data_IF_791657064560
#
_entry.id   IF_791657064560
#
_cell.length_a   1.000
_cell.length_b   1.000
_cell.length_c   1.000
_cell.angle_alpha   90.00
_cell.angle_beta   90.00
_cell.angle_gamma   90.00
#
_symmetry.space_group_name_H-M   'P 1'
#
loop_
_entity.id
_entity.type
_entity.pdbx_description
1 polymer ?
#
# COMPACT_ATOMS: atom_id res chain seq x y z
N UNK A 1 -28.15 53.79 -13.70
CA UNK A 1 -26.84 52.61 -13.56
C UNK A 1 -26.56 52.79 -12.17
N UNK A 2 -26.29 51.83 -11.57
CA UNK A 2 -26.19 51.07 -10.36
C UNK A 2 -25.11 50.04 -10.64
N UNK A 3 -23.76 50.27 -10.57
CA UNK A 3 -22.75 49.79 -11.22
C UNK A 3 -22.65 48.21 -9.17
N UNK A 4 -22.49 46.95 -9.78
CA UNK A 4 -22.77 46.01 -8.83
C UNK A 4 -20.83 45.39 -8.68
N UNK A 5 -20.41 45.79 -8.00
CA UNK A 5 -18.68 45.78 -8.02
C UNK A 5 -18.85 44.01 -7.08
N UNK A 6 -18.79 43.04 -8.19
CA UNK A 6 -18.87 41.97 -7.45
C UNK A 6 -17.54 41.77 -7.10
N UNK A 7 -17.24 41.63 -5.67
CA UNK A 7 -15.96 41.23 -4.76
C UNK A 7 -15.54 40.20 -4.61
N UNK A 8 -14.78 39.18 -5.75
CA UNK A 8 -14.17 37.92 -5.37
C UNK A 8 -13.30 37.97 -4.08
N UNK A 9 -13.89 37.12 -3.10
CA UNK A 9 -13.02 36.97 -1.63
C UNK A 9 -12.13 35.65 -2.01
N UNK A 10 -11.01 35.76 -2.54
CA UNK A 10 -9.98 34.91 -2.96
C UNK A 10 -9.68 34.69 -1.36
N UNK A 11 -10.22 33.00 -1.22
CA UNK A 11 -9.91 32.24 0.08
C UNK A 11 -8.16 31.86 -0.13
N UNK A 12 -7.43 32.68 0.14
CA UNK A 12 -5.90 32.10 0.62
C UNK A 12 -6.04 30.91 1.37
N UNK A 13 -6.27 29.35 1.27
CA UNK A 13 -5.93 28.75 2.23
C UNK A 13 -4.18 28.64 2.61
N UNK A 14 -4.22 29.20 3.56
CA UNK A 14 -2.71 29.42 4.09
C UNK A 14 -2.43 27.94 4.41
N UNK A 15 -2.10 27.56 3.59
CA UNK A 15 -1.06 26.67 3.11
C UNK A 15 0.10 26.87 4.52
N UNK A 16 0.04 26.32 6.03
CA UNK A 16 0.85 25.88 7.35
C UNK A 16 2.31 26.02 6.18
N UNK A 17 3.28 26.94 6.21
CA UNK A 17 4.60 26.70 5.88
C UNK A 17 5.51 25.87 6.41
N UNK A 18 5.04 25.24 5.36
CA UNK A 18 6.01 23.55 5.69
C UNK A 18 7.47 23.94 6.56
N UNK A 19 7.83 23.45 7.69
CA UNK A 19 9.14 24.19 8.12
C UNK A 19 10.80 23.34 7.37
N UNK A 20 10.99 24.04 7.18
CA UNK A 20 12.76 23.67 6.93
C UNK A 20 13.60 22.74 7.82
N UNK A 21 14.16 21.46 7.46
CA UNK A 21 14.65 20.41 8.29
C UNK A 21 15.44 20.27 7.77
N UNK A 22 16.68 19.68 8.81
CA UNK A 22 18.34 19.16 8.71
C UNK A 22 18.50 18.00 9.30
N UNK A 23 17.93 16.76 8.80
CA UNK A 23 18.11 15.96 9.37
C UNK A 23 20.39 15.60 9.45
N UNK A 24 20.40 15.03 10.55
CA UNK A 24 22.31 15.58 10.54
C UNK A 24 22.57 13.75 10.97
N UNK A 25 23.59 13.30 10.66
CA UNK A 25 24.92 12.64 11.33
C UNK A 25 23.66 10.72 10.74
N UNK A 26 22.73 10.64 9.78
CA UNK A 26 22.09 9.45 10.30
C UNK A 26 23.15 8.22 9.47
N UNK A 27 22.75 7.25 9.39
CA UNK A 27 22.76 5.99 8.13
C UNK A 27 21.62 6.22 7.19
N UNK A 28 21.95 6.81 6.38
CA UNK A 28 20.98 6.15 4.50
C UNK A 28 20.67 4.92 4.54
N UNK A 29 19.28 4.40 4.46
CA UNK A 29 18.83 3.55 3.75
C UNK A 29 17.54 3.63 2.91
N UNK A 30 18.23 3.31 1.44
CA UNK A 30 16.96 3.63 0.63
C UNK A 30 16.81 2.97 -0.26
N UNK A 31 16.97 1.44 0.28
CA UNK A 31 16.96 0.68 -0.62
C UNK A 31 17.33 0.20 -2.17
N UNK A 32 18.04 0.94 -2.69
CA UNK A 32 18.68 1.74 -4.23
C UNK A 32 19.66 1.50 -4.44
N UNK A 33 20.91 2.24 -3.15
CA UNK A 33 21.59 2.91 -3.32
C UNK A 33 22.22 1.64 -1.69
N UNK A 34 23.69 1.25 -1.58
CA UNK A 34 24.42 0.28 -0.37
C UNK A 34 23.85 1.42 0.54
N UNK A 35 23.33 0.98 1.91
CA UNK A 35 23.63 1.72 3.07
C UNK A 35 24.98 2.94 3.50
N UNK A 36 24.46 4.08 3.66
CA UNK A 36 25.50 5.40 3.25
C UNK A 36 25.84 5.54 5.19
N UNK A 37 26.65 5.64 5.69
CA UNK A 37 26.82 6.32 7.13
C UNK A 37 27.24 7.93 7.12
N UNK A 38 26.91 8.40 8.14
CA UNK A 38 27.08 10.14 8.91
C UNK A 38 26.79 10.91 7.48
N UNK A 39 25.69 10.65 7.26
CA UNK A 39 24.83 11.44 5.90
C UNK A 39 23.87 12.50 6.72
N UNK A 40 23.61 13.66 6.22
CA UNK A 40 22.43 15.18 5.92
C UNK A 40 21.81 15.64 5.24
N UNK A 41 20.81 15.18 5.78
CA UNK A 41 19.39 15.03 4.36
C UNK A 41 18.84 16.89 5.35
N UNK A 42 18.82 17.78 4.04
CA UNK A 42 17.71 18.45 4.51
C UNK A 42 16.63 18.86 2.77
N UNK A 43 15.41 19.17 4.13
CA UNK A 43 14.18 19.24 3.67
C UNK A 43 13.41 20.97 3.47
N UNK A 44 13.41 21.34 2.18
CA UNK A 44 12.78 22.61 1.90
C UNK A 44 11.16 22.40 1.61
N UNK A 45 10.16 22.98 2.22
CA UNK A 45 8.70 22.38 2.25
C UNK A 45 8.40 21.24 1.91
N UNK A 46 8.08 20.88 0.87
CA UNK A 46 7.97 19.04 0.71
C UNK A 46 8.55 18.17 0.18
N UNK A 47 10.14 18.96 -0.08
CA UNK A 47 10.89 18.66 -0.50
C UNK A 47 12.30 17.99 -0.15
N UNK A 48 13.02 16.71 -0.58
CA UNK A 48 14.33 16.78 -0.02
C UNK A 48 15.39 17.89 -1.13
N UNK A 49 16.12 18.53 -0.69
CA UNK A 49 16.34 19.42 -1.39
C UNK A 49 18.01 19.21 -1.17
N UNK A 50 19.07 18.15 -0.08
CA UNK A 50 20.13 18.20 -0.40
C UNK A 50 20.44 16.71 0.65
N UNK A 51 21.20 15.49 -0.10
CA UNK A 51 21.58 14.54 0.33
C UNK A 51 23.06 14.15 0.00
N UNK A 52 23.73 14.53 1.41
CA UNK A 52 24.98 14.62 1.39
C UNK A 52 25.77 14.14 2.19
N UNK A 53 27.59 13.57 2.79
CA UNK A 53 28.22 13.07 3.89
C UNK A 53 28.24 14.36 4.66
N UNK A 54 28.17 14.28 6.02
CA UNK A 54 27.62 15.32 7.23
C UNK A 54 28.84 16.26 7.17
N UNK A 55 30.18 15.56 6.38
CA UNK A 55 31.46 16.73 6.61
C UNK A 55 31.41 17.28 6.19
N UNK A 56 30.72 17.63 4.69
CA UNK A 56 30.42 18.73 3.93
C UNK A 56 28.99 19.23 3.83
N UNK A 57 28.06 18.81 4.68
CA UNK A 57 26.68 19.54 4.96
C UNK A 57 26.95 20.97 5.46
N UNK A 58 27.77 21.66 4.90
CA UNK A 58 28.34 22.94 5.36
C UNK A 58 27.19 24.19 4.83
N UNK A 59 26.04 25.33 5.79
CA UNK A 59 25.13 26.27 5.42
C UNK A 59 24.18 25.88 5.42
N UNK A 60 23.44 24.71 5.10
CA UNK A 60 22.62 24.10 4.99
C UNK A 60 21.17 24.86 5.75
N UNK A 61 20.35 25.46 6.16
CA UNK A 61 19.27 26.20 6.68
C UNK A 61 18.09 25.20 7.27
N UNK A 62 17.66 25.37 8.27
CA UNK A 62 16.40 24.41 8.85
C UNK A 62 16.51 24.23 9.85
N UNK A 63 15.51 23.60 11.02
CA UNK A 63 15.68 23.30 11.74
C UNK A 63 16.57 21.83 11.93
N UNK A 64 17.42 21.53 13.21
CA UNK A 64 17.91 20.40 13.00
C UNK A 64 17.61 19.36 13.69
N UNK A 65 17.77 18.17 13.07
CA UNK A 65 17.39 17.17 13.77
C UNK A 65 18.63 16.03 14.22
N UNK A 66 19.06 15.59 15.16
CA UNK A 66 20.30 15.29 15.52
C UNK A 66 19.82 13.47 15.25
N UNK A 67 20.50 12.75 14.20
CA UNK A 67 20.40 11.32 13.68
C UNK A 67 21.64 10.27 14.06
N UNK A 68 22.31 10.86 14.86
CA UNK A 68 23.88 10.30 15.88
C UNK A 68 23.08 8.59 15.92
N UNK A 69 23.17 7.66 15.46
CA UNK A 69 23.49 6.33 15.58
C UNK A 69 22.30 5.86 14.99
N UNK A 70 21.11 6.80 14.10
CA UNK A 70 19.96 6.43 13.78
C UNK A 70 19.73 6.30 11.86
N UNK A 71 18.84 5.65 11.51
CA UNK A 71 18.91 5.08 10.38
C UNK A 71 17.11 6.04 10.03
N UNK A 72 17.47 6.25 8.75
CA UNK A 72 16.57 7.27 7.83
C UNK A 72 16.40 6.24 6.31
N UNK A 73 15.09 5.85 6.59
CA UNK A 73 14.68 5.11 4.96
C UNK A 73 13.66 5.96 4.59
N UNK A 74 13.30 5.34 3.20
CA UNK A 74 11.97 5.99 2.60
C UNK A 74 10.86 5.70 3.30
N UNK A 75 9.67 6.80 3.19
CA UNK A 75 8.12 6.25 3.62
C UNK A 75 7.82 5.08 3.24
N UNK A 76 7.53 3.80 3.79
CA UNK A 76 7.09 2.34 3.47
C UNK A 76 5.69 3.07 2.63
N UNK A 77 5.77 1.71 1.36
CA UNK A 77 4.43 2.09 0.50
C UNK A 77 3.74 0.77 0.28
N UNK A 78 2.88 0.80 0.55
CA UNK A 78 1.53 -0.41 0.36
C UNK A 78 0.64 -0.24 -0.83
N UNK A 79 1.52 -1.44 -1.85
CA UNK A 79 0.54 -0.89 -2.92
C UNK A 79 -0.37 -1.86 -3.20
N UNK A 80 -1.01 -1.99 -2.19
CA UNK A 80 -2.72 -3.01 -2.39
C UNK A 80 -3.06 -3.28 -0.97
N UNK A 81 -4.51 -2.20 -0.63
CA UNK A 81 -4.67 -2.13 0.30
C UNK A 81 -6.47 -2.08 0.32
N UNK A 82 -7.23 -2.82 1.02
CA UNK A 82 -8.45 -2.84 0.90
C UNK A 82 -9.19 -1.49 2.36
N UNK A 83 -9.35 -0.50 2.33
CA UNK A 83 -9.43 0.60 2.87
C UNK A 83 -10.58 0.17 4.42
N UNK A 84 -10.61 0.01 5.34
CA UNK A 84 -11.84 -0.33 6.13
C UNK A 84 -13.31 0.83 6.28
N UNK A 85 -14.26 0.21 6.21
CA UNK A 85 -15.14 0.98 6.48
C UNK A 85 -15.61 1.46 5.42
N UNK A 86 -14.96 0.61 3.94
CA UNK A 86 -16.16 0.81 3.06
C UNK A 86 -16.46 -0.99 2.75
N UNK A 87 -15.78 -1.27 3.26
CA UNK A 87 -16.28 -3.13 3.15
C UNK A 87 -15.14 -4.24 4.10
N UNK A 88 -15.57 -5.36 4.17
CA UNK A 88 -14.58 -5.98 5.02
C UNK A 88 -13.93 -6.92 4.11
N UNK A 89 -12.53 -6.88 4.20
CA UNK A 89 -11.70 -7.79 3.82
C UNK A 89 -12.02 -8.90 4.38
N UNK A 90 -12.12 -10.60 3.03
CA UNK A 90 -12.09 -11.58 4.27
C UNK A 90 -13.43 -11.93 4.71
N UNK A 91 -14.41 -10.91 4.79
CA UNK A 91 -16.31 -11.22 5.09
C UNK A 91 -17.02 -12.25 4.27
N UNK A 92 -17.84 -12.25 4.70
CA UNK A 92 -19.14 -13.10 3.87
C UNK A 92 -19.54 -12.37 2.65
N UNK A 93 -19.23 -12.84 1.59
CA UNK A 93 -19.97 -12.81 0.31
C UNK A 93 -21.33 -12.20 0.04
N UNK A 94 -22.27 -13.11 1.00
CA UNK A 94 -23.28 -13.01 0.54
C UNK A 94 -23.95 -12.03 1.73
N UNK A 95 -23.02 -11.08 2.91
CA UNK A 95 -23.60 -10.54 3.31
C UNK A 95 -23.98 -9.03 2.46
N UNK A 96 -24.88 -8.14 2.84
CA UNK A 96 -24.85 -6.86 2.44
C UNK A 96 -23.81 -6.27 2.62
N UNK A 97 -23.52 -5.13 2.27
CA UNK A 97 -22.53 -4.09 2.35
C UNK A 97 -23.45 -2.88 3.27
N UNK A 98 -23.13 -2.98 4.51
CA UNK A 98 -23.58 -2.00 5.25
C UNK A 98 -23.37 -0.61 4.96
N UNK A 99 -23.70 0.61 5.90
CA UNK A 99 -22.98 1.90 5.51
C UNK A 99 -21.50 2.35 5.26
N UNK A 100 -21.20 3.03 4.55
CA UNK A 100 -20.00 3.29 4.32
C UNK A 100 -18.86 4.01 6.12
N UNK A 101 -18.56 4.17 6.43
CA UNK A 101 -17.70 4.08 7.94
C UNK A 101 -16.60 4.86 7.54
N UNK A 102 -16.66 6.46 7.89
CA UNK A 102 -15.85 7.25 7.22
C UNK A 102 -14.46 7.27 8.68
N UNK A 103 -15.44 7.33 10.08
CA UNK A 103 -14.11 7.06 11.25
C UNK A 103 -13.31 6.02 11.88
N UNK A 104 -13.89 4.54 10.72
CA UNK A 104 -12.89 3.62 10.55
C UNK A 104 -11.84 4.12 9.50
N UNK A 105 -12.24 4.55 8.43
CA UNK A 105 -11.26 4.73 7.46
C UNK A 105 -10.31 5.55 7.56
N UNK A 106 -10.65 6.61 8.55
CA UNK A 106 -9.35 7.80 8.87
C UNK A 106 -8.51 7.08 10.27
N UNK A 107 -9.25 6.23 10.80
CA UNK A 107 -8.17 5.37 11.77
C UNK A 107 -7.54 4.29 11.00
N UNK A 108 -7.82 3.68 10.27
CA UNK A 108 -7.32 2.86 9.71
C UNK A 108 -5.79 3.31 8.62
N UNK A 109 -6.54 4.70 8.04
CA UNK A 109 -5.06 5.59 7.67
C UNK A 109 -4.50 6.17 8.37
N UNK A 110 -4.58 6.38 9.29
CA UNK A 110 -3.71 6.72 10.75
C UNK A 110 -3.06 5.54 11.11
N UNK A 111 -3.81 4.18 11.07
CA UNK A 111 -2.62 3.54 11.57
C UNK A 111 -1.47 3.05 10.64
N UNK A 112 -1.76 3.42 9.61
CA UNK A 112 -0.75 3.23 8.56
C UNK A 112 0.04 4.28 8.71
N UNK A 113 -0.09 5.87 8.54
CA UNK A 113 0.92 6.32 9.28
C UNK A 113 2.34 6.36 10.34
N UNK A 114 1.23 5.59 11.54
CA UNK A 114 1.70 5.10 12.39
C UNK A 114 3.13 3.76 12.70
N UNK A 115 2.66 3.20 11.57
CA UNK A 115 3.50 1.85 11.07
C UNK A 115 4.40 2.26 10.11
N UNK A 116 4.47 3.60 9.87
CA UNK A 116 5.67 4.14 8.74
C UNK A 116 5.39 3.94 7.30
N UNK A 117 4.03 3.84 7.05
CA UNK A 117 3.87 4.20 5.82
C UNK A 117 3.25 5.33 5.53
N UNK A 118 4.01 5.61 4.66
CA UNK A 118 3.09 7.33 3.75
C UNK A 118 2.37 7.41 2.36
N UNK A 119 2.20 6.31 1.90
CA UNK A 119 1.78 6.19 1.28
C UNK A 119 0.99 4.57 0.43
N UNK A 120 -0.11 4.87 0.31
CA UNK A 120 -1.78 3.59 0.01
C UNK A 120 -1.74 3.79 -1.36
N UNK A 121 -2.17 2.40 -1.81
CA UNK A 121 -2.72 2.44 -3.07
C UNK A 121 -4.13 1.39 -2.37
N UNK A 122 -5.27 1.72 -2.22
CA UNK A 122 -6.90 1.21 -2.43
C UNK A 122 -6.83 0.42 -3.53
N UNK A 123 -7.07 -0.67 -4.00
CA UNK A 123 -6.69 -1.32 -4.84
C UNK A 123 -8.58 -2.03 -5.38
N UNK A 124 -9.60 -1.16 -4.56
CA UNK A 124 -10.88 -1.27 -4.53
C UNK A 124 -11.50 -1.27 -3.63
N UNK A 125 -12.42 -0.50 -3.64
CA UNK A 125 -13.30 0.10 -2.99
C UNK A 125 -14.60 0.49 -3.34
N UNK A 126 -15.56 0.92 -2.40
CA UNK A 126 -17.19 1.57 -2.56
C UNK A 126 -16.30 3.22 -2.85
N UNK A 127 -16.63 3.43 -4.28
CA UNK A 127 -16.02 4.62 -4.55
C UNK A 127 -16.87 6.26 -3.38
N UNK A 128 -17.37 5.93 -2.90
CA UNK A 128 -18.45 6.83 -2.15
C UNK A 128 -17.86 6.99 -0.90
N UNK A 129 -16.79 5.94 -0.80
CA UNK A 129 -16.58 5.87 0.54
C UNK A 129 -14.83 6.15 0.44
N UNK A 130 -13.98 5.64 -0.25
CA UNK A 130 -12.31 6.01 -0.65
C UNK A 130 -11.99 7.44 -1.61
N UNK A 131 -13.24 7.60 -2.25
CA UNK A 131 -12.82 9.10 -2.97
C UNK A 131 -12.74 10.24 -2.44
N UNK A 132 -13.86 10.40 -1.37
CA UNK A 132 -14.05 11.52 -0.54
C UNK A 132 -12.43 11.63 0.70
N UNK A 133 -12.50 10.62 0.99
CA UNK A 133 -10.92 10.42 1.48
C UNK A 133 -9.61 10.72 1.32
N UNK A 134 -9.36 10.61 0.09
CA UNK A 134 -8.55 10.28 -0.94
C UNK A 134 -8.33 12.39 -1.35
N UNK A 135 -9.76 12.75 -1.97
CA UNK A 135 -9.54 14.18 -1.70
C UNK A 135 -9.66 15.27 -0.59
N UNK A 136 -9.93 14.97 0.44
CA UNK A 136 -9.30 15.04 1.90
C UNK A 136 -8.30 15.31 2.47
N UNK A 137 -7.65 13.89 2.09
CA UNK A 137 -6.09 13.90 2.21
C UNK A 137 -5.31 14.92 1.33
N UNK A 138 -5.59 14.89 -0.13
CA UNK A 138 -4.94 15.60 -1.14
C UNK A 138 -5.49 17.24 -0.62
N UNK A 139 -5.97 17.81 -0.27
CA UNK A 139 -6.54 19.02 0.32
C UNK A 139 -5.64 19.35 1.55
N UNK A 140 -5.65 18.44 2.46
CA UNK A 140 -4.80 18.45 3.48
C UNK A 140 -5.35 18.79 4.56
N UNK A 141 -6.60 17.92 4.73
CA UNK A 141 -8.03 18.05 5.78
C UNK A 141 -7.48 17.12 6.95
N UNK A 142 -7.12 15.77 6.28
CA UNK A 142 -6.66 14.41 7.18
C UNK A 142 -5.45 13.94 7.63
N UNK A 143 -5.26 14.18 8.35
CA UNK A 143 -4.05 13.15 8.94
C UNK A 143 -3.74 11.73 8.20
N UNK A 144 -3.11 11.42 7.19
CA UNK A 144 -2.81 10.15 5.91
C UNK A 144 -1.79 9.92 5.40
N UNK A 145 -1.63 8.63 4.62
CA UNK A 145 -0.74 8.60 3.90
C UNK A 145 -1.31 9.23 2.83
N UNK A 146 -0.62 9.25 1.50
CA UNK A 146 -1.09 9.22 0.36
C UNK A 146 -1.84 8.20 -0.21
N UNK A 147 -2.88 8.79 -0.73
CA UNK A 147 -3.79 7.88 -0.99
C UNK A 147 -3.87 8.07 -2.56
N UNK A 148 -3.25 6.61 -2.87
CA UNK A 148 -4.10 6.23 -4.28
C UNK A 148 -4.88 5.54 -4.71
N UNK A 149 -6.23 5.42 -5.42
CA UNK A 149 -7.21 4.53 -5.39
C UNK A 149 -7.92 4.66 -6.40
N UNK A 150 -8.24 3.18 -6.72
CA UNK A 150 -9.63 2.94 -8.36
C UNK A 150 -10.47 3.30 -8.08
N UNK A 151 -11.42 3.75 -6.59
CA UNK A 151 -12.76 3.52 -7.12
C UNK A 151 -13.28 2.30 -6.66
N UNK A 152 -14.54 2.19 -7.26
CA UNK A 152 -14.95 0.93 -7.85
C UNK A 152 -13.90 0.26 -8.59
N UNK A 153 -13.88 -1.02 -8.84
CA UNK A 153 -12.86 -2.19 -9.70
C UNK A 153 -13.81 -2.47 -10.34
N UNK A 154 -13.30 -2.65 -11.90
CA UNK A 154 -13.76 -3.49 -12.89
C UNK A 154 -13.60 -4.80 -13.32
N UNK A 155 -15.10 -5.37 -13.12
CA UNK A 155 -14.86 -7.16 -13.56
C UNK A 155 -15.90 -7.60 -14.46
N UNK A 156 -15.66 -8.74 -14.68
CA UNK A 156 -16.73 -8.84 -15.32
C UNK A 156 -17.89 -9.98 -14.32
N UNK A 157 -19.62 -9.68 -14.97
CA UNK A 157 -20.57 -9.59 -13.80
C UNK A 157 -20.65 -11.16 -13.35
N UNK A 158 -20.64 -11.11 -11.77
CA UNK A 158 -20.68 -12.79 -11.04
C UNK A 158 -19.29 -12.99 -10.86
N UNK A 159 -17.98 -11.95 -11.60
CA UNK A 159 -16.78 -12.84 -11.30
C UNK A 159 -16.29 -12.02 -10.24
N UNK A 160 -15.11 -12.12 -9.85
CA UNK A 160 -13.89 -12.13 -8.12
C UNK A 160 -14.69 -10.34 -8.21
N UNK A 161 -14.70 -9.86 -6.91
CA UNK A 161 -15.11 -8.38 -6.44
C UNK A 161 -16.32 -8.06 -7.23
N UNK A 162 -17.00 -8.79 -7.55
CA UNK A 162 -18.81 -8.09 -8.17
C UNK A 162 -19.37 -6.88 -7.28
N UNK A 163 -18.92 -7.37 -6.14
CA UNK A 163 -20.03 -6.49 -5.04
C UNK A 163 -19.75 -5.07 -4.95
N UNK A 164 -18.40 -4.52 -5.18
CA UNK A 164 -17.87 -3.36 -5.08
C UNK A 164 -17.34 -2.79 -6.75
N UNK A 165 -18.07 -3.58 -7.48
CA UNK A 165 -17.35 -3.14 -9.13
C UNK A 165 -18.27 -2.61 -10.19
N UNK A 166 -17.82 -1.84 -11.05
CA UNK A 166 -18.19 -1.73 -12.72
C UNK A 166 -18.29 -2.97 -13.02
N UNK A 167 -19.54 -3.34 -13.13
CA UNK A 167 -19.62 -4.77 -13.95
C UNK A 167 -19.71 -4.33 -15.62
N UNK A 168 -18.61 -5.03 -16.44
CA UNK A 168 -18.44 -4.76 -17.87
C UNK A 168 -18.67 -6.47 -18.72
N UNK A 169 -19.37 -6.58 -19.46
CA UNK A 169 -19.60 -8.11 -20.10
C UNK A 169 -19.53 -7.60 -21.52
N UNK A 170 -19.18 -6.83 -22.10
CA UNK A 170 -19.02 -6.27 -23.37
C UNK A 170 -18.69 -4.73 -23.68
N UNK A 171 -17.28 -4.77 -24.68
CA UNK A 171 -16.53 -3.38 -24.64
C UNK A 171 -17.64 -2.16 -25.59
N UNK A 172 -18.33 -2.61 -26.12
CA UNK A 172 -18.80 -1.36 -27.07
C UNK A 172 -20.22 -1.04 -26.21
N UNK A 173 -20.95 -2.30 -25.53
CA UNK A 173 -22.22 -1.52 -25.14
C UNK A 173 -22.28 -1.01 -23.99
N UNK A 174 -21.20 -1.59 -22.96
CA UNK A 174 -20.60 -0.91 -21.89
C UNK A 174 -19.60 -0.08 -21.83
N UNK A 175 -19.13 0.54 -22.91
CA UNK A 175 -18.51 1.57 -22.79
C UNK A 175 -18.72 3.21 -22.41
N UNK A 176 -20.08 3.84 -22.03
CA UNK A 176 -20.59 4.66 -21.36
C UNK A 176 -20.14 4.47 -19.57
N UNK A 177 -20.21 3.08 -19.54
CA UNK A 177 -19.58 2.69 -17.96
C UNK A 177 -18.53 3.02 -17.92
N UNK A 178 -17.73 2.90 -18.67
CA UNK A 178 -16.12 2.88 -18.66
C UNK A 178 -15.57 4.58 -18.53
N UNK A 179 -16.49 5.46 -19.78
CA UNK A 179 -16.53 7.16 -19.35
C UNK A 179 -16.52 7.45 -18.45
N UNK A 180 -17.63 7.01 -17.77
CA UNK A 180 -18.59 7.58 -16.46
C UNK A 180 -17.45 7.17 -15.70
N UNK A 181 -16.75 6.00 -15.27
CA UNK A 181 -15.92 5.66 -14.42
C UNK A 181 -14.85 6.62 -14.58
N UNK A 182 -13.97 6.73 -15.32
CA UNK A 182 -12.78 7.75 -15.71
C UNK A 182 -13.12 9.01 -15.27
N UNK A 183 -14.71 9.53 -15.93
CA UNK A 183 -14.71 11.06 -15.45
C UNK A 183 -14.99 10.97 -14.14
N UNK A 184 -15.58 10.14 -13.39
CA UNK A 184 -16.72 10.33 -12.32
C UNK A 184 -15.61 9.97 -10.87
N UNK A 185 -14.91 9.11 -11.10
CA UNK A 185 -13.85 8.44 -10.11
C UNK A 185 -12.41 8.72 -10.33
N UNK A 186 -12.26 9.13 -11.50
CA UNK A 186 -10.93 9.63 -11.90
C UNK A 186 -9.76 8.78 -11.15
N UNK A 187 -9.39 7.48 -11.54
CA UNK A 187 -9.09 6.38 -10.58
C UNK A 187 -7.19 6.71 -10.61
N UNK A 188 -6.46 6.53 -9.61
CA UNK A 188 -5.11 6.32 -10.21
C UNK A 188 -4.08 5.00 -10.96
N UNK A 189 -4.83 4.31 -10.09
CA UNK A 189 -4.91 2.95 -11.44
C UNK A 189 -6.05 2.43 -11.39
N UNK A 190 -6.47 1.60 -12.52
CA UNK A 190 -7.87 1.08 -12.34
C UNK A 190 -7.27 -0.70 -12.17
N UNK A 191 -8.32 -1.30 -10.86
CA UNK A 191 -7.87 -2.58 -10.62
C UNK A 191 -8.89 -3.22 -11.68
N UNK A 192 -8.32 -4.76 -12.08
CA UNK A 192 -9.01 -5.32 -12.74
C UNK A 192 -9.21 -6.98 -11.98
N UNK A 193 -10.12 -7.65 -12.47
CA UNK A 193 -9.66 -8.98 -11.83
C UNK A 193 -10.12 -10.13 -13.33
N UNK A 194 -9.20 -11.27 -13.19
CA UNK A 194 -8.88 -12.12 -14.40
C UNK A 194 -8.66 -13.48 -12.96
N UNK A 195 -9.78 -13.99 -12.54
CA UNK A 195 -10.01 -14.65 -12.05
C UNK A 195 -11.59 -15.83 -12.01
N UNK A 196 -11.29 -17.42 -12.24
CA UNK A 196 -12.46 -18.40 -11.89
C UNK A 196 -12.74 -19.12 -11.01
N UNK A 197 -11.54 -18.70 -9.60
CA UNK A 197 -11.80 -19.66 -8.78
C UNK A 197 -11.96 -20.88 -8.89
N UNK A 198 -12.47 -21.92 -8.10
CA UNK A 198 -12.67 -23.46 -8.47
C UNK A 198 -11.43 -23.64 -8.01
N UNK A 199 -11.01 -23.49 -7.02
CA UNK A 199 -9.20 -24.31 -6.30
C UNK A 199 -9.45 -24.21 -5.04
N UNK A 200 -8.81 -24.67 -3.69
CA UNK A 200 -9.45 -24.89 -2.58
C UNK A 200 -10.91 -25.22 -2.03
N UNK A 201 -11.10 -24.37 -1.37
CA UNK A 201 -12.78 -24.67 -1.00
C UNK A 201 -13.80 -23.74 -1.69
N UNK A 202 -13.08 -23.07 -2.74
CA UNK A 202 -14.07 -22.21 -3.86
C UNK A 202 -14.85 -22.57 -4.74
N UNK A 203 -15.99 -22.64 -4.68
CA UNK A 203 -16.88 -22.41 -6.59
C UNK A 203 -15.89 -21.60 -7.51
N UNK A 204 -16.07 -22.65 -9.03
CA UNK A 204 -16.04 -22.08 -10.20
C UNK A 204 -16.83 -20.49 -10.18
N UNK A 205 -16.48 -19.57 -10.42
CA UNK A 205 -16.41 -18.24 -10.84
C UNK A 205 -17.18 -17.52 -12.61
N UNK A 206 -17.48 -17.08 -12.79
CA UNK A 206 -17.34 -16.58 -14.09
C UNK A 206 -16.31 -15.73 -14.55
N UNK A 207 -15.38 -15.82 -15.42
CA UNK A 207 -14.05 -15.45 -16.06
C UNK A 207 -14.43 -14.17 -17.38
N UNK A 208 -13.62 -12.99 -16.75
CA UNK A 208 -13.75 -12.43 -17.79
C UNK A 208 -12.89 -12.40 -18.86
N UNK A 209 -13.12 -12.39 -20.39
CA UNK A 209 -12.84 -12.56 -21.30
C UNK A 209 -11.64 -12.21 -21.95
N UNK A 210 -10.46 -12.81 -22.38
CA UNK A 210 -9.19 -12.12 -22.33
C UNK A 210 -9.17 -10.65 -23.08
N UNK A 211 -10.37 -11.12 -24.10
CA UNK A 211 -9.99 -9.93 -25.35
C UNK A 211 -10.49 -8.56 -24.63
N UNK A 212 -11.61 -8.89 -23.60
CA UNK A 212 -12.29 -8.04 -23.28
C UNK A 212 -11.51 -7.21 -22.20
N UNK A 213 -10.52 -8.23 -21.54
CA UNK A 213 -9.51 -7.34 -20.54
C UNK A 213 -8.28 -6.40 -21.34
N UNK A 214 -7.58 -7.10 -22.54
CA UNK A 214 -7.11 -6.17 -22.90
C UNK A 214 -7.53 -5.15 -23.55
N UNK A 215 -8.57 -5.13 -24.31
CA UNK A 215 -9.37 -3.75 -25.03
C UNK A 215 -10.03 -2.82 -23.50
N UNK A 216 -10.18 -3.66 -22.45
CA UNK A 216 -10.41 -2.19 -21.10
C UNK A 216 -9.16 -1.48 -21.03
N UNK A 217 -8.16 -2.88 -20.56
CA UNK A 217 -6.57 -2.75 -20.33
C UNK A 217 -6.28 -1.18 -21.68
N UNK A 218 -6.85 -1.49 -22.57
CA UNK A 218 -5.86 -0.54 -23.75
C UNK A 218 -6.43 0.85 -23.27
N UNK A 219 -7.88 0.93 -23.32
CA UNK A 219 -8.40 1.94 -23.17
C UNK A 219 -8.22 3.05 -22.01
N UNK A 220 -7.98 2.22 -21.39
CA UNK A 220 -7.32 2.95 -19.54
C UNK A 220 -5.91 3.76 -20.02
N UNK A 221 -5.25 2.72 -20.38
CA UNK A 221 -3.49 3.21 -21.26
C UNK A 221 -4.04 4.64 -21.89
N UNK A 222 -4.93 4.51 -23.10
CA UNK A 222 -4.93 5.80 -23.54
C UNK A 222 -5.21 7.23 -23.31
N UNK A 223 -5.89 6.99 -21.89
CA UNK A 223 -6.25 7.73 -21.26
C UNK A 223 -5.20 7.94 -19.98
N UNK A 224 -4.10 7.99 -20.03
CA UNK A 224 -2.89 7.84 -19.05
C UNK A 224 -3.03 7.11 -17.68
N UNK A 225 -4.18 6.27 -17.99
CA UNK A 225 -4.24 5.45 -16.47
C UNK A 225 -3.63 4.17 -16.48
N UNK A 226 -2.84 3.82 -15.70
CA UNK A 226 -1.92 2.73 -15.53
C UNK A 226 -3.34 1.40 -14.85
N UNK A 227 -3.09 -0.15 -15.01
CA UNK A 227 -3.59 -1.22 -14.72
C UNK A 227 -2.90 -2.05 -14.06
N UNK A 228 -3.93 -2.38 -12.88
CA UNK A 228 -3.32 -3.80 -12.48
C UNK A 228 -4.56 -4.55 -12.45
N UNK A 229 -4.85 -6.23 -12.12
CA UNK A 229 -5.24 -7.08 -12.15
C UNK A 229 -5.01 -8.32 -11.46
N UNK A 230 -6.27 -8.47 -10.97
CA UNK A 230 -6.16 -9.65 -9.57
C UNK A 230 -6.42 -10.96 -10.28
N UNK A 231 -5.07 -11.78 -10.06
CA UNK A 231 -4.86 -12.54 -10.61
C UNK A 231 -4.14 -13.97 -9.74
N UNK A 232 -4.66 -15.18 -9.60
CA UNK A 232 -3.82 -16.49 -8.78
C UNK A 232 -3.00 -17.66 -9.21
N UNK A 233 -3.32 -17.82 -10.63
CA UNK A 233 -2.62 -18.41 -10.89
C UNK A 233 -1.68 -17.95 -12.44
N UNK A 234 -0.28 -18.75 -12.62
CA UNK A 234 0.67 -18.80 -13.32
C UNK A 234 -0.58 -18.45 -14.86
N UNK A 235 -1.09 -19.12 -15.35
CA UNK A 235 -1.77 -18.75 -16.76
C UNK A 235 -2.66 -18.03 -16.79
N UNK A 236 -3.52 -17.50 -15.36
CA UNK A 236 -4.05 -16.08 -15.55
C UNK A 236 -3.01 -14.73 -15.85
N UNK A 237 -2.10 -15.01 -14.77
CA UNK A 237 -0.95 -13.96 -15.42
C UNK A 237 -0.56 -13.71 -16.19
N UNK A 238 -0.15 -14.62 -17.28
CA UNK A 238 0.65 -14.94 -18.56
C UNK A 238 -0.41 -13.75 -19.52
N UNK A 239 -1.84 -14.48 -19.05
CA UNK A 239 -2.68 -13.99 -20.07
C UNK A 239 -3.40 -12.38 -19.83
N UNK A 240 -2.91 -12.15 -18.76
CA UNK A 240 -2.84 -10.39 -18.00
C UNK A 240 -1.72 -10.00 -18.52
N UNK A 241 -0.37 -10.33 -18.66
CA UNK A 241 0.15 -10.25 -19.24
C UNK A 241 1.24 -9.69 -20.46
N UNK A 242 -0.45 -10.71 -21.55
CA UNK A 242 -0.25 -10.76 -22.97
C UNK A 242 -1.35 -9.16 -23.18
N UNK A 243 -2.37 -9.58 -22.55
CA UNK A 243 -3.47 -8.24 -22.39
C UNK A 243 -2.73 -6.76 -22.32
N UNK A 244 -2.02 -6.42 -21.61
CA UNK A 244 -0.63 -5.37 -21.72
C UNK A 244 -1.01 -4.92 -20.51
N UNK A 245 -1.79 -5.13 -19.27
CA UNK A 245 -1.67 -4.90 -18.03
C UNK A 245 -0.41 -4.39 -17.10
N UNK A 246 -0.56 -3.31 -16.75
CA UNK A 246 1.10 -2.46 -16.25
C UNK A 246 1.31 -3.56 -15.04
N UNK A 247 0.78 -3.96 -14.48
CA UNK A 247 0.79 -4.54 -13.16
C UNK A 247 0.40 -6.04 -12.46
N UNK A 248 0.21 -6.64 -11.36
CA UNK A 248 -0.44 -7.73 -11.35
C UNK A 248 -0.58 -7.58 -9.80
N UNK A 249 -1.75 -7.93 -9.58
CA UNK A 249 -2.06 -7.47 -8.06
C UNK A 249 -1.91 -8.32 -6.95
N UNK A 250 -1.35 -9.48 -7.28
CA UNK A 250 -0.76 -10.50 -6.32
C UNK A 250 0.15 -11.54 -7.19
N UNK A 251 1.04 -12.51 -6.35
CA UNK A 251 1.75 -13.44 -6.45
C UNK A 251 0.65 -14.53 -7.16
N UNK A 252 1.45 -15.14 -7.91
CA UNK A 252 0.83 -16.69 -8.11
C UNK A 252 0.58 -17.76 -6.74
N UNK A 253 -0.10 -17.82 -6.45
CA UNK A 253 -0.61 -18.95 -5.49
C UNK A 253 -0.84 -20.13 -5.25
N UNK A 254 -1.36 -20.30 -6.72
CA UNK A 254 -2.24 -22.14 -6.95
C UNK A 254 -1.45 -22.72 -7.30
N UNK A 255 0.30 -22.80 -7.43
CA UNK A 255 1.08 -23.53 -7.11
C UNK A 255 2.11 -22.85 -7.95
N UNK A 256 3.48 -24.18 -8.03
CA UNK A 256 4.67 -23.55 -8.26
C UNK A 256 4.70 -23.26 -9.72
N UNK A 257 5.12 -21.80 -9.84
CA UNK A 257 5.70 -21.46 -11.33
C UNK A 257 6.59 -22.20 -12.13
N UNK A 258 6.89 -21.64 -13.11
CA UNK A 258 7.41 -22.43 -14.16
C UNK A 258 8.87 -21.66 -14.19
N UNK A 259 9.91 -22.27 -14.91
CA UNK A 259 11.09 -22.04 -15.06
C UNK A 259 11.13 -20.44 -15.95
N UNK A 260 10.24 -20.89 -17.00
CA UNK A 260 9.71 -19.95 -18.23
C UNK A 260 8.73 -18.75 -17.52
N UNK A 261 8.21 -18.79 -16.43
CA UNK A 261 7.47 -17.75 -15.96
C UNK A 261 8.22 -16.73 -15.00
N UNK A 262 9.41 -17.66 -14.21
CA UNK A 262 10.51 -16.54 -13.37
C UNK A 262 11.39 -16.00 -14.54
N UNK A 263 11.69 -16.80 -15.81
CA UNK A 263 12.36 -16.28 -16.86
C UNK A 263 12.43 -14.82 -17.26
N UNK A 264 10.49 -15.21 -17.44
CA UNK A 264 9.80 -13.66 -18.21
C UNK A 264 9.81 -12.29 -17.21
N UNK A 265 9.42 -12.93 -15.75
CA UNK A 265 8.71 -12.00 -14.35
C UNK A 265 10.17 -11.27 -14.93
N UNK A 266 11.43 -11.79 -14.53
CA UNK A 266 12.76 -11.39 -14.38
C UNK A 266 13.20 -10.30 -16.10
N UNK A 267 12.47 -10.73 -17.29
CA UNK A 267 13.04 -10.35 -18.36
C UNK A 267 12.18 -8.82 -18.72
N UNK A 268 10.69 -9.40 -18.35
CA UNK A 268 9.52 -7.49 -18.87
C UNK A 268 9.65 -7.06 -17.48
N UNK A 269 9.92 -7.26 -16.13
CA UNK A 269 9.96 -6.34 -15.07
C UNK A 269 9.06 -6.00 -14.89
N UNK A 270 7.56 -6.40 -14.92
CA UNK A 270 6.43 -5.87 -14.67
C UNK A 270 6.17 -6.38 -13.39
N UNK A 271 5.97 -5.55 -11.78
CA UNK A 271 5.78 -5.26 -10.99
C UNK A 271 4.51 -5.93 -10.42
N UNK A 272 4.39 -7.18 -9.30
CA UNK A 272 3.55 -7.05 -8.56
C UNK A 272 3.59 -7.57 -7.01
N UNK A 273 2.12 -7.13 -6.63
CA UNK A 273 1.76 -7.21 -5.08
C UNK A 273 2.23 -8.13 -4.45
N UNK A 274 3.20 -8.39 -3.18
CA UNK A 274 3.77 -9.31 -2.78
C UNK A 274 2.68 -9.78 -1.75
N UNK A 275 1.74 -9.54 -1.08
CA UNK A 275 0.31 -9.92 -0.30
C UNK A 275 0.43 -11.03 0.01
N UNK A 276 1.52 -11.52 0.95
CA UNK A 276 1.65 -12.69 1.36
C UNK A 276 0.27 -12.64 3.08
N UNK A 277 0.85 -11.46 3.12
CA UNK A 277 -0.19 -11.43 4.64
C UNK A 277 -1.63 -11.96 4.44
N UNK A 278 -2.02 -11.74 3.51
CA UNK A 278 -3.56 -11.98 3.72
C UNK A 278 -4.15 -13.42 3.51
N UNK A 279 -3.02 -13.98 2.73
CA UNK A 279 -2.68 -15.40 2.82
C UNK A 279 -2.74 -16.01 4.44
N UNK A 280 -1.42 -15.41 4.84
CA UNK A 280 -0.79 -15.72 6.28
C UNK A 280 -2.15 -15.34 7.78
N UNK A 281 -3.00 -14.47 7.10
CA UNK A 281 -3.42 -13.92 8.25
C UNK A 281 -4.97 -14.58 8.80
N UNK A 282 -5.50 -15.51 7.94
CA UNK A 282 -6.42 -16.58 7.99
C UNK A 282 -5.75 -17.49 9.09
N UNK A 283 -4.47 -18.17 8.65
CA UNK A 283 -3.84 -19.59 9.49
C UNK A 283 -3.13 -18.74 11.32
N UNK A 284 -2.96 -16.90 11.17
CA UNK A 284 -1.92 -16.56 12.12
C UNK A 284 -3.68 -16.29 13.09
N UNK A 285 -4.36 -15.87 12.77
CA UNK A 285 -5.41 -15.52 13.42
C UNK A 285 -5.97 -16.60 14.48
N UNK A 286 -5.98 -17.84 13.42
CA UNK A 286 -6.76 -18.88 14.09
C UNK A 286 -5.46 -19.85 14.98
N UNK A 287 -4.80 -19.70 14.84
CA UNK A 287 -3.30 -20.38 15.49
C UNK A 287 -2.20 -19.90 16.42
N UNK A 288 -2.52 -18.48 16.15
CA UNK A 288 -1.40 -17.45 16.89
C UNK A 288 -2.01 -16.09 17.21
N UNK A 289 -3.15 -15.79 17.80
CA UNK A 289 -4.02 -14.65 17.88
C UNK A 289 -3.44 -13.51 19.29
N UNK A 290 -1.87 -14.07 19.94
CA UNK A 290 -1.49 -13.13 21.15
C UNK A 290 -0.63 -11.78 19.96
N UNK A 291 -0.41 -12.51 18.43
CA UNK A 291 0.29 -11.19 17.42
C UNK A 291 -0.79 -9.64 18.12
N UNK A 292 -2.07 -9.72 18.17
CA UNK A 292 -2.95 -9.03 18.44
C UNK A 292 -2.96 -8.03 19.49
N UNK A 293 -1.24 -8.37 20.48
CA UNK A 293 -1.24 -7.58 21.85
C UNK A 293 -0.02 -6.73 21.64
N UNK A 294 0.65 -7.06 20.17
CA UNK A 294 2.32 -6.12 19.67
C UNK A 294 1.11 -4.99 19.76
N UNK A 295 2.30 -4.16 19.88
CA UNK A 295 2.12 -2.72 20.31
C UNK A 295 1.22 -1.56 19.08
N UNK A 296 1.95 -1.95 17.34
CA UNK A 296 1.07 -1.63 16.86
C UNK A 296 -0.13 -2.74 16.45
N UNK A 297 -0.57 -3.08 17.05
CA UNK A 297 -2.17 -3.63 16.96
C UNK A 297 -2.90 -3.13 17.49
N UNK A 298 -2.11 -3.38 19.10
CA UNK A 298 -3.05 -2.12 20.19
C UNK A 298 -3.27 -0.74 20.17
N UNK A 299 -2.43 -0.10 19.04
CA UNK A 299 -2.79 1.03 18.20
C UNK A 299 -3.29 1.04 17.44
N UNK A 300 -3.61 0.00 16.51
CA UNK A 300 -4.33 0.38 14.98
C UNK A 300 -5.83 -0.24 15.64
N UNK A 301 -6.45 -1.58 16.39
CA UNK A 301 -7.88 -1.76 16.55
C UNK A 301 -8.22 -1.62 18.26
N UNK A 302 -9.12 -1.16 18.40
CA UNK A 302 -9.72 -0.86 19.90
C UNK A 302 -10.09 -2.11 20.57
N UNK A 303 -10.26 -1.99 21.89
CA UNK A 303 -10.17 -3.44 22.57
C UNK A 303 -10.95 -4.26 22.85
N UNK A 304 -12.32 -4.30 22.25
CA UNK A 304 -13.59 -4.41 21.87
C UNK A 304 -13.02 -5.34 20.80
N UNK A 305 -12.98 -4.97 19.57
CA UNK A 305 -12.00 -5.79 18.14
C UNK A 305 -11.39 -6.70 18.78
N UNK A 306 -10.29 -6.07 19.38
CA UNK A 306 -9.11 -7.32 19.76
C UNK A 306 -9.53 -8.04 20.38
N UNK A 307 -10.73 -8.47 21.16
CA UNK A 307 -11.26 -9.17 21.91
C UNK A 307 -12.01 -10.39 21.12
N UNK A 308 -13.05 -9.37 20.11
CA UNK A 308 -13.80 -9.99 19.13
C UNK A 308 -12.99 -10.93 18.11
N UNK A 309 -11.95 -10.47 18.14
CA UNK A 309 -11.16 -11.03 16.90
C UNK A 309 -9.96 -12.63 17.33
N UNK A 310 -9.51 -12.22 18.73
CA UNK A 310 -9.01 -13.22 19.73
C UNK A 310 -10.30 -14.66 19.91
N UNK A 311 -11.47 -13.89 19.86
CA UNK A 311 -12.41 -15.16 20.24
C UNK A 311 -13.35 -15.61 18.90
N UNK A 312 -15.15 -15.10 18.87
CA UNK A 312 -15.44 -15.37 17.57
C UNK A 312 -14.98 -15.40 16.69
N UNK A 313 -14.05 -14.19 15.96
CA UNK A 313 -13.56 -14.31 14.84
C UNK A 313 -12.46 -15.42 14.20
N UNK A 314 -11.62 -15.89 15.61
CA UNK A 314 -10.92 -16.89 15.68
C UNK A 314 -11.70 -18.43 15.41
N UNK A 315 -12.88 -18.28 16.00
CA UNK A 315 -13.36 -19.60 16.27
C UNK A 315 -13.93 -19.67 15.02
N UNK A 316 -14.89 -18.68 14.18
CA UNK A 316 -14.97 -18.44 12.91
C UNK A 316 -14.21 -18.90 11.66
N UNK A 317 -12.63 -18.84 11.74
CA UNK A 317 -11.57 -18.78 10.91
C UNK A 317 -11.18 -20.05 11.20
N UNK A 318 -11.39 -20.82 12.19
CA UNK A 318 -10.62 -22.27 12.43
C UNK A 318 -11.36 -23.05 12.04
N UNK A 319 -12.94 -22.43 11.44
CA UNK A 319 -13.69 -23.81 11.11
C UNK A 319 -13.45 -23.69 9.57
N UNK A 320 -12.97 -22.47 8.80
CA UNK A 320 -13.36 -22.40 7.29
C UNK A 320 -12.45 -23.36 6.60
N UNK A 321 -12.24 -23.96 5.90
CA UNK A 321 -11.74 -25.02 5.04
C UNK A 321 -10.71 -24.13 3.84
N UNK A 322 -11.12 -22.89 4.31
CA UNK A 322 -10.05 -21.70 2.93
C UNK A 322 -8.79 -21.46 4.27
N UNK A 323 -9.31 -21.29 5.40
CA UNK A 323 -7.90 -21.21 7.17
C UNK A 323 -7.35 -22.07 6.59
N UNK A 324 -7.11 -23.41 6.15
CA UNK A 324 -6.49 -24.61 5.88
C UNK A 324 -5.55 -24.63 4.66
N UNK A 325 -6.43 -24.09 3.76
CA UNK A 325 -5.93 -23.77 2.23
C UNK A 325 -5.13 -22.93 2.30
N UNK A 326 -5.03 -21.71 3.00
CA UNK A 326 -4.31 -20.99 2.88
C UNK A 326 -2.90 -21.17 3.74
N UNK A 327 -3.29 -21.78 4.43
CA UNK A 327 -1.98 -22.57 5.18
C UNK A 327 -1.06 -23.23 4.33
N UNK A 328 -1.56 -23.91 3.46
CA UNK A 328 -0.57 -24.92 2.62
C UNK A 328 -0.02 -24.08 1.22
N UNK A 329 -0.93 -22.76 0.89
CA UNK A 329 -0.78 -22.03 -0.60
C UNK A 329 0.06 -20.84 -0.25
N UNK A 330 0.20 -20.35 1.23
CA UNK A 330 0.95 -19.11 0.95
C UNK A 330 2.49 -19.52 1.10
N UNK A 331 2.88 -20.31 1.59
CA UNK A 331 4.28 -21.29 1.58
C UNK A 331 4.84 -21.06 0.13
N UNK A 332 3.79 -21.92 -0.87
CA UNK A 332 4.28 -21.69 -2.44
C UNK A 332 4.12 -20.34 -2.76
N UNK A 333 3.30 -18.98 -2.62
CA UNK A 333 3.37 -17.94 -2.60
C UNK A 333 4.97 -17.39 -2.09
N UNK A 334 5.43 -17.76 -1.24
CA UNK A 334 6.91 -17.48 -0.52
C UNK A 334 7.63 -17.58 -1.48
N UNK A 335 7.89 -18.76 -2.40
CA UNK A 335 8.65 -19.52 -2.89
C UNK A 335 8.83 -18.62 -4.51
N UNK A 336 7.45 -18.89 -4.74
CA UNK A 336 7.62 -17.83 -6.17
C UNK A 336 7.91 -16.42 -6.00
N UNK A 337 7.74 -16.25 -5.20
CA UNK A 337 8.05 -14.89 -5.01
C UNK A 337 9.88 -14.60 -4.73
N UNK A 338 10.17 -15.17 -4.55
CA UNK A 338 11.83 -15.72 -3.95
C UNK A 338 12.28 -16.05 -5.28
N UNK A 339 11.80 -16.74 -6.36
CA UNK A 339 12.40 -16.99 -7.11
C UNK A 339 12.19 -15.80 -8.37
N UNK A 340 11.17 -15.32 -8.34
CA UNK A 340 10.85 -14.19 -9.41
C UNK A 340 11.78 -13.50 -9.00
N UNK A 341 12.42 -13.21 -7.86
CA UNK A 341 12.87 -11.61 -7.36
C UNK A 341 14.58 -12.24 -7.43
N UNK A 342 14.66 -13.38 -7.19
CA UNK A 342 16.35 -13.77 -7.48
C UNK A 342 16.46 -13.61 -8.74
N UNK A 343 15.73 -13.70 -10.07
CA UNK A 343 15.73 -14.07 -11.17
C UNK A 343 15.85 -12.23 -12.00
N UNK A 344 15.04 -11.45 -10.66
CA UNK A 344 15.83 -9.68 -11.29
C UNK A 344 14.13 -9.15 -11.39
N UNK A 345 12.77 -10.13 -11.28
CA UNK A 345 11.70 -9.93 -10.90
C UNK A 345 11.38 -8.17 -10.39
N UNK A 346 10.02 -7.63 -10.08
CA UNK A 346 9.97 -6.60 -9.25
C UNK A 346 8.81 -6.89 -8.59
N UNK A 347 9.41 -7.01 -7.30
CA UNK A 347 8.31 -7.33 -6.04
C UNK A 347 7.89 -6.15 -5.84
N UNK A 348 6.58 -5.61 -5.25
CA UNK A 348 6.53 -4.59 -4.33
C UNK A 348 5.16 -4.71 -3.20
N UNK A 349 5.82 -4.09 -1.95
CA UNK A 349 5.19 -4.90 -1.01
C UNK A 349 3.39 -4.00 -1.40
N UNK A 350 2.63 -4.82 -1.00
CA UNK A 350 1.54 -5.18 -0.69
C UNK A 350 0.59 -5.77 0.31
N UNK A 351 -0.36 -5.36 1.23
CA UNK A 351 -1.12 -6.21 1.82
C UNK A 351 -1.89 -7.46 1.78
N UNK A 352 -2.81 -6.74 0.98
CA UNK A 352 -4.63 -7.11 0.97
C UNK A 352 -4.82 -6.95 2.00
N UNK A 353 -4.82 -5.99 2.92
CA UNK A 353 -5.15 -6.00 4.47
C UNK A 353 -5.30 -4.26 4.46
N UNK A 354 -6.00 -3.87 5.98
CA UNK A 354 -6.83 -2.41 6.12
C UNK A 354 -6.10 -2.18 7.17
N UNK A 355 -4.62 -2.10 7.74
CA UNK A 355 -4.09 -1.56 8.65
C UNK A 355 -2.70 -1.98 8.62
N UNK A 356 -2.23 -0.82 8.91
CA UNK A 356 -0.76 -0.50 9.06
C UNK A 356 -0.09 -1.62 9.36
N UNK A 357 -0.10 -2.07 10.74
CA UNK A 357 0.33 -3.32 11.37
C UNK A 357 0.71 -4.59 10.55
N UNK A 358 0.33 -4.80 9.43
CA UNK A 358 0.14 -5.78 8.32
C UNK A 358 1.02 -4.97 7.13
N UNK A 359 1.38 -4.38 6.67
CA UNK A 359 2.80 -4.14 6.12
C UNK A 359 3.65 -4.25 7.00
N UNK A 360 4.17 -4.02 8.05
CA UNK A 360 4.85 -4.73 8.52
C UNK A 360 4.85 -6.04 9.14
N UNK A 361 4.00 -6.59 8.99
CA UNK A 361 4.04 -8.34 8.71
C UNK A 361 4.45 -8.70 7.85
N UNK A 362 3.98 -7.82 6.39
CA UNK A 362 4.92 -8.43 5.28
C UNK A 362 6.21 -8.44 5.09
N UNK A 363 6.77 -6.94 5.44
CA UNK A 363 8.22 -7.15 5.47
C UNK A 363 8.72 -8.17 6.69
N UNK A 364 8.33 -8.48 7.37
CA UNK A 364 8.55 -10.09 8.20
C UNK A 364 8.52 -11.18 7.18
N UNK A 365 7.61 -11.60 6.64
CA UNK A 365 7.12 -12.85 5.86
C UNK A 365 8.09 -12.77 4.45
N UNK A 366 8.60 -11.49 3.64
CA UNK A 366 9.43 -11.46 2.83
C UNK A 366 10.55 -11.80 3.17
N UNK A 367 11.17 -11.29 4.59
CA UNK A 367 12.51 -11.80 4.93
C UNK A 367 12.04 -13.71 5.21
N UNK A 368 11.31 -13.98 5.93
CA UNK A 368 10.84 -15.34 6.20
C UNK A 368 11.13 -15.85 4.66
N UNK A 369 10.65 -15.66 3.86
CA UNK A 369 10.59 -16.13 2.37
C UNK A 369 11.80 -16.36 1.80
N UNK A 370 13.21 -15.81 2.55
CA UNK A 370 14.56 -15.71 1.88
C UNK A 370 15.19 -14.40 1.32
N UNK A 371 14.10 -13.49 1.59
CA UNK A 371 14.68 -12.02 0.65
C UNK A 371 15.79 -11.45 1.81
N UNK A 372 16.42 -10.57 1.55
CA UNK A 372 17.55 -9.42 2.37
C UNK A 372 16.61 -8.79 3.07
N UNK A 373 16.76 -8.57 3.97
CA UNK A 373 15.88 -7.27 4.88
C UNK A 373 16.41 -5.79 4.53
N UNK A 374 17.78 -5.97 3.32
CA UNK A 374 17.77 -4.41 2.17
C UNK A 374 17.00 -4.58 0.85
N UNK A 375 16.90 -5.67 0.70
CA UNK A 375 16.16 -5.73 -0.52
C UNK A 375 14.30 -5.98 -0.21
N UNK A 376 14.22 -6.09 1.26
CA UNK A 376 12.56 -6.56 1.33
C UNK A 376 12.50 -4.93 1.85
N UNK A 377 13.41 -3.78 2.35
CA UNK A 377 12.99 -2.55 2.46
C UNK A 377 13.15 -1.66 0.52
N UNK A 378 14.06 -2.05 -0.30
CA UNK A 378 13.40 -1.83 -1.81
C UNK A 378 12.36 -1.84 -1.77
N UNK A 379 11.58 -3.67 -2.13
CA UNK A 379 10.18 -3.87 -2.31
C UNK A 379 9.61 -3.30 -1.54
N UNK A 380 9.78 -2.67 0.13
CA UNK A 380 8.17 -1.56 0.27
C UNK A 380 8.55 0.05 0.42
N UNK A 381 9.45 -0.05 -0.65
CA UNK A 381 9.77 1.71 -0.48
C UNK A 381 9.65 2.24 -1.94
N UNK A 382 11.09 2.03 -3.13
CA UNK A 382 11.60 2.03 -4.49
C UNK A 382 10.63 1.42 -5.46
N UNK A 383 10.60 -0.58 -4.82
CA UNK A 383 9.38 -1.06 -6.09
C UNK A 383 8.05 -0.86 -5.87
N UNK A 384 7.82 -0.39 -4.76
CA UNK A 384 6.45 0.43 -4.66
C UNK A 384 5.99 2.10 -4.91
N UNK A 385 6.99 2.85 -5.41
CA UNK A 385 6.84 3.56 -6.57
C UNK A 385 6.92 3.62 -7.70
N UNK A 386 7.71 2.27 -7.85
CA UNK A 386 7.38 2.02 -9.60
C UNK A 386 6.18 1.08 -9.91
N UNK A 387 6.10 0.64 -8.84
CA UNK A 387 4.32 -0.11 -9.23
C UNK A 387 3.63 0.98 -9.56
N UNK A 388 3.43 2.34 -8.52
CA UNK A 388 2.62 3.55 -8.88
C UNK A 388 3.00 4.22 -9.86
N UNK A 389 4.10 3.98 -10.94
CA UNK A 389 4.46 4.64 -11.56
C UNK A 389 4.93 6.32 -11.34
N UNK A 390 5.32 6.22 -9.75
CA UNK A 390 5.91 7.68 -9.16
C UNK A 390 7.50 7.66 -9.12
N UNK A 391 8.16 6.65 -9.60
CA UNK A 391 9.69 6.39 -8.72
C UNK A 391 10.18 7.83 -8.70
N UNK A 392 10.19 8.63 -9.71
CA UNK A 392 10.47 9.90 -9.90
C UNK A 392 10.58 10.74 -8.89
N UNK A 393 9.17 10.79 -8.11
CA UNK A 393 8.62 11.26 -6.61
C UNK A 393 8.82 10.72 -5.97
N UNK A 394 8.44 9.17 -5.50
CA UNK A 394 8.81 8.79 -4.28
C UNK A 394 9.90 7.51 -4.09
N UNK A 395 9.50 6.92 -3.16
CA UNK A 395 10.45 5.47 -2.73
C UNK A 395 12.12 5.58 -2.38
N UNK A 396 12.63 6.95 -2.62
CA UNK A 396 14.22 6.64 -2.23
C UNK A 396 14.03 8.13 -1.65
N UNK A 397 15.49 8.27 -1.29
CA UNK A 397 16.02 9.85 -0.85
C UNK A 397 16.99 10.76 -1.65
N UNK A 398 16.34 10.94 -2.68
CA UNK A 398 17.06 11.75 -3.65
C UNK A 398 16.62 13.34 -3.30
N UNK A 399 17.47 14.08 -4.44
CA UNK A 399 17.30 15.50 -4.30
C UNK A 399 16.16 15.66 -5.49
N UNK A 400 15.03 16.48 -4.70
CA UNK A 400 13.98 16.42 -5.59
C UNK A 400 12.62 15.82 -5.40
N UNK A 401 12.92 14.44 -4.63
CA UNK A 401 11.27 13.78 -4.01
C UNK A 401 10.99 14.44 -3.17
N UNK A 402 9.67 13.76 -3.25
CA UNK A 402 8.77 14.22 -1.82
C UNK A 402 9.33 13.84 -0.62
N UNK A 403 9.54 14.45 0.57
CA UNK A 403 10.30 14.27 1.93
C UNK A 403 9.35 13.61 2.56
N UNK A 404 9.16 12.19 2.36
CA UNK A 404 8.11 11.54 2.83
C UNK A 404 9.20 10.07 3.61
N UNK A 405 9.59 10.20 4.82
CA UNK A 405 10.66 9.73 5.57
C UNK A 405 10.47 8.79 6.48
N UNK A 406 11.05 7.79 7.42
CA UNK A 406 11.12 7.59 8.94
C UNK A 406 12.41 6.94 9.04
N UNK A 407 12.54 7.57 10.48
CA UNK A 407 13.89 8.05 11.12
C UNK A 407 13.54 6.35 12.45
N UNK A 408 14.73 5.75 12.35
CA UNK A 408 14.25 4.41 12.69
C UNK A 408 15.47 4.65 14.11
N UNK A 409 15.31 4.04 15.33
CA UNK A 409 16.38 3.81 16.28
C UNK A 409 17.45 2.58 16.10
N UNK A 410 17.13 1.48 15.26
CA UNK A 410 17.77 0.64 15.09
C UNK A 410 17.58 0.20 13.85
N UNK A 411 19.01 -0.59 13.16
CA UNK A 411 19.00 -1.16 11.79
C UNK A 411 18.34 -1.65 11.73
N UNK A 412 17.58 -1.78 10.39
CA UNK A 412 16.52 -2.65 9.79
C UNK A 412 17.34 -3.52 8.87
N UNK A 413 18.31 -3.45 8.47
CA UNK A 413 19.58 -4.39 7.77
C UNK A 413 19.56 -5.23 8.37
N UNK A 414 20.05 -5.41 8.94
CA UNK A 414 20.43 -6.18 10.41
C UNK A 414 19.14 -7.08 10.99
N UNK A 415 18.20 -7.06 10.97
CA UNK A 415 17.05 -7.43 11.60
C UNK A 415 15.46 -6.63 11.19
N UNK A 416 14.88 -7.28 10.02
CA UNK A 416 13.43 -6.30 9.69
C UNK A 416 12.54 -5.96 10.96
N UNK A 417 12.33 -5.98 11.86
CA UNK A 417 11.49 -6.29 12.69
C UNK A 417 12.11 -4.54 12.88
N UNK A 418 13.46 -4.32 13.01
CA UNK A 418 13.90 -3.05 13.61
C UNK A 418 13.14 -1.83 12.86
N UNK A 419 12.83 -2.31 11.74
CA UNK A 419 11.77 -0.90 10.39
C UNK A 419 10.27 -0.52 11.98
N UNK A 420 10.43 -0.79 12.76
CA UNK A 420 9.44 -0.89 13.97
C UNK A 420 9.52 0.14 14.94
N UNK A 421 10.73 0.09 14.62
CA UNK A 421 11.89 0.92 15.73
C UNK A 421 11.72 2.63 15.71
N UNK A 422 10.68 3.37 15.18
CA UNK A 422 9.87 4.36 14.00
C UNK A 422 10.33 5.80 15.98
N UNK A 423 11.49 6.70 15.42
CA UNK A 423 11.28 7.47 16.26
C UNK A 423 10.44 8.87 15.50
N UNK A 424 10.36 8.78 13.84
CA UNK A 424 9.36 9.89 13.67
C UNK A 424 8.75 8.90 12.42
N UNK A 425 7.63 9.88 12.28
CA UNK A 425 7.19 9.44 10.12
C UNK A 425 7.27 11.35 9.98
N UNK A 426 7.95 11.55 8.35
CA UNK A 426 7.78 12.67 8.05
C UNK A 426 6.82 12.28 6.84
N UNK A 427 6.00 12.95 6.79
CA UNK A 427 4.78 13.14 5.13
C UNK A 427 4.99 14.52 4.37
N UNK A 428 5.71 14.68 3.18
CA UNK A 428 5.81 15.97 2.51
C UNK A 428 6.52 17.06 2.97
N UNK A 429 7.58 17.10 3.66
CA UNK A 429 8.20 16.96 4.75
C UNK A 429 7.75 17.92 6.01
N UNK A 430 6.65 17.15 6.68
CA UNK A 430 6.23 17.34 7.86
C UNK A 430 6.08 16.24 8.55
N UNK A 431 6.53 16.83 9.85
CA UNK A 431 6.40 15.45 11.18
C UNK A 431 5.66 15.50 11.51
N UNK A 432 5.03 13.97 11.67
CA UNK A 432 3.48 13.86 11.37
C UNK A 432 4.10 13.77 13.42
N UNK A 433 2.80 14.95 14.47
CA UNK A 433 2.52 14.54 15.53
C UNK A 433 1.15 13.52 15.79
N UNK A 434 2.13 12.53 15.89
CA UNK A 434 1.28 11.03 16.07
C UNK A 434 -0.01 11.28 17.19
N UNK A 435 0.37 12.12 17.89
CA UNK A 435 -0.90 12.51 19.26
C UNK A 435 -2.53 12.86 18.83
N UNK A 436 -2.43 13.66 17.20
CA UNK A 436 -3.31 14.00 16.68
C UNK A 436 -3.59 13.07 15.58
N UNK A 437 -3.03 11.63 15.58
CA UNK A 437 -3.26 10.84 14.99
C UNK A 437 -5.10 9.86 15.41
N UNK A 438 -5.89 9.87 14.90
CA UNK A 438 -7.61 9.12 15.57
C UNK A 438 -7.32 7.61 14.90
N UNK A 439 -6.10 7.00 15.99
CA UNK A 439 -5.86 5.84 16.34
C UNK A 439 -7.07 5.15 16.75
N UNK A 440 -7.82 3.60 16.55
CA UNK A 440 -9.14 3.46 16.74
C UNK A 440 -8.12 2.17 18.22
N UNK A 441 -7.22 2.45 18.97
CA UNK A 441 -6.61 1.91 19.64
C UNK A 441 -6.67 3.15 21.25
N UNK A 442 -6.93 4.30 20.60
CA UNK A 442 -6.84 5.50 21.43
C UNK A 442 -5.26 6.34 21.12
N UNK A 443 -4.90 7.30 21.99
CA UNK A 443 -3.60 8.27 21.94
C UNK A 443 -2.89 6.98 22.34
N UNK A 444 -1.46 7.41 21.21
CA UNK A 444 -0.34 6.86 21.58
C UNK A 444 0.77 8.30 21.55
N UNK A 445 1.62 7.83 21.69
CA UNK A 445 2.42 8.47 22.23
C UNK A 445 4.15 8.02 21.82
N UNK A 446 4.91 7.62 20.76
CA UNK A 446 6.32 7.72 21.00
C UNK A 446 6.91 9.04 21.63
N UNK A 447 8.07 8.71 22.20
CA UNK A 447 9.05 9.85 22.68
C UNK A 447 9.72 10.15 21.69
N UNK A 448 9.73 11.32 21.04
CA UNK A 448 10.10 11.73 20.49
C UNK A 448 11.44 13.22 20.98
N UNK A 449 12.88 12.80 21.17
CA UNK A 449 13.35 13.54 22.13
C UNK A 449 14.28 14.91 21.05
N UNK A 450 13.74 15.19 20.25
CA UNK A 450 13.89 16.57 19.32
C UNK A 450 13.02 17.69 19.37
N UNK A 451 12.00 17.51 20.64
CA UNK A 451 11.39 18.92 20.36
C UNK A 451 12.23 20.08 21.49
#
# INVERSE_FOLDING_TARGET
MVLLACALAQLATVRAQADNWVIEHVTLIDGIHAPQSDMTVAITGDRITAVVPSAIARGLKGRRIAGDGKYLIPGLIDVHIHLRGGFDVGGRVDAPLGPANREEGEAALASFLYSGVTTVFDAGNRAEHILPLRADERAGKILSPRIFATGNLITYPGSHGDRIAVRISDFEKDKALLDKHIEEQQPDILKLTLEEEGWGSRPMIPLMPVDLLERITRYYNQHGIRTTVHVSSELRSLEAIYAGVDTLAHPVIQGPVSDSFVKLMGAKKIPFASTLTIGENYSRLAEHPEYLDQPLYVAALNAAEREQLKTKTRDEWQARPWTWWMKIMTPIAEENIRKIHAAGGVVACGTDQSSGPATQRELELLVAAGISPLDTLRIATYNGAVFLGKAEQLGSVDNGKLADLVLLNKDPTADINNAKSIVFVMKGGQIIDESQLPLAGGKQKRRFAGS
#
